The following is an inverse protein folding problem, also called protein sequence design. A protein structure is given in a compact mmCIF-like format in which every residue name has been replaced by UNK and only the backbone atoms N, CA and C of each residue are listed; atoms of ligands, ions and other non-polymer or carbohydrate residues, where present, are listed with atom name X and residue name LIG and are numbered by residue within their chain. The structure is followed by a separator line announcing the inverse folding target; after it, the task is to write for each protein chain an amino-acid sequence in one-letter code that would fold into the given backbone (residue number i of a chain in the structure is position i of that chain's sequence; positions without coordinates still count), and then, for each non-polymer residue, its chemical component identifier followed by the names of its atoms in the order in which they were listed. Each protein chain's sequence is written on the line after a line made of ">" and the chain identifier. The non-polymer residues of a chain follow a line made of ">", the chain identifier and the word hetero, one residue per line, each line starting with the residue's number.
data_IF_706481132464
#
_entry.id   IF_706481132464
#
_cell.length_a   1.000
_cell.length_b   1.000
_cell.length_c   1.000
_cell.angle_alpha   90.00
_cell.angle_beta   90.00
_cell.angle_gamma   90.00
#
_symmetry.space_group_name_H-M   'P 1'
#
loop_
_entity.id
_entity.type
_entity.pdbx_description
1 polymer ?
#
# COMPACT_ATOMS: atom_id res chain seq x y z
N UNK A 1 -14.21 -1.65 15.87
CA UNK A 1 -13.28 -0.61 15.28
C UNK A 1 -13.59 0.23 16.45
N UNK A 2 -12.47 0.71 17.42
CA UNK A 2 -13.21 2.07 18.74
C UNK A 2 -13.72 1.28 20.05
N UNK A 3 -13.96 0.14 19.88
CA UNK A 3 -14.60 -0.59 20.84
C UNK A 3 -16.13 -1.09 20.43
N UNK A 4 -16.86 -0.64 19.02
CA UNK A 4 -17.87 -0.86 18.50
C UNK A 4 -17.72 -1.76 17.40
N UNK A 5 -18.79 -2.95 17.02
CA UNK A 5 -18.86 -3.68 16.08
C UNK A 5 -18.78 -3.13 14.97
N UNK A 6 -17.83 -3.42 13.93
CA UNK A 6 -17.72 -2.89 12.61
C UNK A 6 -19.51 -2.80 11.71
N UNK A 7 -19.91 -4.02 12.35
CA UNK A 7 -21.45 -3.77 11.72
C UNK A 7 -22.75 -2.57 11.98
N UNK A 8 -21.97 -2.53 12.86
CA UNK A 8 -22.89 -1.58 13.69
C UNK A 8 -22.47 0.22 13.10
N UNK A 9 -21.41 0.34 12.45
CA UNK A 9 -21.50 1.46 11.52
C UNK A 9 -22.36 1.64 10.28
N UNK A 10 -22.77 3.13 9.91
CA UNK A 10 -23.02 3.11 8.66
C UNK A 10 -21.52 3.31 7.74
N UNK A 11 -21.97 2.65 6.44
CA UNK A 11 -20.74 2.54 5.54
C UNK A 11 -19.65 3.86 5.58
N UNK A 12 -20.66 4.81 5.74
CA UNK A 12 -19.80 6.19 4.84
C UNK A 12 -18.44 6.15 6.39
N UNK A 13 -19.10 6.42 8.00
CA UNK A 13 -18.67 6.24 8.96
C UNK A 13 -17.34 5.29 8.96
N UNK A 14 -17.96 3.77 8.56
CA UNK A 14 -16.46 3.15 8.61
C UNK A 14 -15.63 3.19 7.65
N UNK A 15 -15.75 2.94 6.04
CA UNK A 15 -15.24 3.89 5.09
C UNK A 15 -14.28 5.10 5.33
N UNK A 16 -14.75 6.11 6.01
CA UNK A 16 -14.11 7.09 6.51
C UNK A 16 -12.40 7.02 7.37
N UNK A 17 -12.64 5.82 8.05
CA UNK A 17 -11.63 5.66 9.09
C UNK A 17 -10.51 4.69 8.26
N UNK A 18 -10.88 4.29 6.86
CA UNK A 18 -10.01 3.45 5.68
C UNK A 18 -9.29 4.02 4.69
N UNK A 19 -7.97 3.92 4.52
CA UNK A 19 -7.12 4.54 3.23
C UNK A 19 -6.56 3.16 2.69
N UNK A 20 -6.93 3.11 1.24
CA UNK A 20 -6.36 1.77 0.98
C UNK A 20 -5.49 1.73 -0.05
N UNK A 21 -4.42 1.02 -0.09
CA UNK A 21 -3.52 1.07 -1.79
C UNK A 21 -3.34 -0.61 -1.93
N UNK A 22 -3.89 -0.51 -3.15
CA UNK A 22 -4.06 -2.28 -3.40
C UNK A 22 -2.76 -2.36 -4.94
N UNK A 23 -2.50 -3.63 -4.87
CA UNK A 23 -1.69 -3.99 -5.98
C UNK A 23 -1.74 -3.98 -6.86
N UNK A 24 -3.27 -3.81 -7.77
CA UNK A 24 -3.46 -3.32 -8.77
C UNK A 24 -4.28 -2.10 -8.51
N UNK A 25 -4.01 -1.05 -9.29
CA UNK A 25 -3.96 0.26 -8.99
C UNK A 25 -5.02 0.37 -9.70
N UNK A 26 -6.43 0.82 -9.67
CA UNK A 26 -7.43 1.92 -10.21
C UNK A 26 -7.64 3.16 -10.57
N UNK A 27 -6.84 4.02 -11.18
CA UNK A 27 -7.22 5.32 -11.73
C UNK A 27 -8.24 5.66 -12.55
N UNK A 28 -8.97 6.52 -12.29
CA UNK A 28 -9.84 7.09 -12.62
C UNK A 28 -9.50 7.74 -14.39
N UNK A 29 -10.14 7.80 -15.07
CA UNK A 29 -10.40 8.15 -16.26
C UNK A 29 -10.43 9.97 -16.54
N UNK A 30 -9.21 10.82 -15.78
CA UNK A 30 -9.84 11.68 -15.16
C UNK A 30 -8.41 12.28 -14.98
N UNK A 31 -8.01 13.80 -15.02
CA UNK A 31 -6.84 13.93 -14.46
C UNK A 31 -6.01 13.78 -13.44
N UNK A 32 -4.38 13.59 -12.97
CA UNK A 32 -3.74 13.35 -12.30
C UNK A 32 -4.24 14.16 -10.85
N UNK A 33 -4.43 15.25 -11.07
CA UNK A 33 -5.15 16.07 -10.22
C UNK A 33 -6.52 15.86 -9.36
N UNK A 34 -7.80 15.19 -10.07
CA UNK A 34 -8.58 14.25 -9.75
C UNK A 34 -8.38 13.36 -9.27
N UNK A 35 -7.83 12.63 -9.48
CA UNK A 35 -7.19 10.66 -9.26
C UNK A 35 -6.83 11.22 -7.78
N UNK A 36 -6.26 12.43 -7.63
CA UNK A 36 -5.52 12.71 -5.76
C UNK A 36 -6.62 13.14 -4.88
N UNK A 37 -7.46 14.46 -5.56
CA UNK A 37 -8.57 14.76 -4.68
C UNK A 37 -9.91 13.73 -4.45
N UNK A 38 -9.51 12.49 -5.16
CA UNK A 38 -10.53 11.10 -4.98
C UNK A 38 -10.52 10.78 -3.38
N UNK A 39 -9.23 11.22 -2.84
CA UNK A 39 -9.37 11.26 -1.25
C UNK A 39 -9.67 12.05 -0.17
N UNK A 40 -10.12 13.52 -0.94
CA UNK A 40 -10.67 14.32 -0.35
C UNK A 40 -11.01 15.60 -1.37
N UNK A 41 -12.39 15.81 -1.59
CA UNK A 41 -12.89 16.52 -2.64
C UNK A 41 -12.89 17.77 -2.71
N UNK A 42 -12.90 18.67 -1.62
CA UNK A 42 -12.73 19.55 -1.43
C UNK A 42 -11.04 19.95 -1.39
N UNK A 43 -10.18 19.36 -1.54
CA UNK A 43 -9.13 19.73 -1.58
C UNK A 43 -8.29 20.60 -2.31
N UNK A 44 -7.43 21.87 -1.90
CA UNK A 44 -7.17 22.99 -2.89
C UNK A 44 -5.83 22.11 -4.11
N UNK A 45 -5.48 22.82 -4.65
CA UNK A 45 -4.16 22.20 -5.73
C UNK A 45 -3.03 22.50 -4.79
N UNK A 46 -3.22 23.29 -3.93
CA UNK A 46 -1.73 23.15 -3.49
C UNK A 46 -1.75 22.08 -2.44
N UNK A 47 -3.10 22.01 -1.55
CA UNK A 47 -3.22 20.21 -0.79
C UNK A 47 -2.81 19.30 -1.31
N UNK A 48 -3.40 19.04 -3.11
CA UNK A 48 -3.19 17.57 -3.71
C UNK A 48 -1.40 17.76 -4.63
N UNK A 49 -0.22 19.08 -4.04
CA UNK A 49 0.91 19.09 -4.31
C UNK A 49 1.20 18.71 -3.64
N UNK A 50 1.09 18.96 -2.24
CA UNK A 50 2.13 18.72 -0.77
C UNK A 50 1.49 16.83 -0.69
N UNK A 51 0.27 16.72 -1.13
CA UNK A 51 0.03 15.16 -0.77
C UNK A 51 0.99 14.27 -2.01
N UNK A 52 1.16 14.90 -3.15
CA UNK A 52 2.51 14.77 -4.35
C UNK A 52 3.34 14.44 -4.25
N UNK A 53 4.27 15.33 -3.39
CA UNK A 53 5.04 15.26 -2.67
C UNK A 53 5.61 14.30 -1.97
N UNK A 54 4.58 14.41 -0.80
CA UNK A 54 4.53 13.29 0.59
C UNK A 54 4.67 11.98 -0.49
N UNK A 55 4.07 11.58 -1.22
CA UNK A 55 4.04 10.25 -2.53
C UNK A 55 5.14 10.00 -3.51
N UNK A 56 6.08 11.29 -3.16
CA UNK A 56 7.31 11.07 -4.31
C UNK A 56 6.57 10.93 -5.92
N UNK A 57 5.61 11.94 -5.97
CA UNK A 57 4.71 11.88 -7.48
C UNK A 57 5.05 13.21 -8.13
N UNK A 58 4.97 14.47 -7.26
CA UNK A 58 5.22 15.17 -7.72
C UNK A 58 6.42 15.97 -8.99
N UNK A 59 7.92 15.41 -8.77
CA UNK A 59 8.79 15.28 -10.09
C UNK A 59 8.51 14.72 -10.97
N UNK A 60 7.47 13.96 -11.02
CA UNK A 60 7.39 13.08 -12.63
C UNK A 60 6.43 13.90 -13.08
N UNK A 61 5.48 14.07 -12.44
CA UNK A 61 4.16 15.06 -12.91
C UNK A 61 4.17 16.16 -13.47
N UNK A 62 5.35 16.72 -12.78
CA UNK A 62 5.98 18.26 -13.15
C UNK A 62 6.12 17.96 -14.78
N UNK A 63 6.84 17.32 -14.90
CA UNK A 63 7.37 17.03 -15.79
C UNK A 63 6.46 16.12 -17.08
N UNK A 64 5.11 16.12 -16.57
CA UNK A 64 4.59 16.06 -18.19
C UNK A 64 3.72 17.44 -18.89
N UNK A 65 3.58 17.03 -19.82
CA UNK A 65 3.23 18.46 -20.89
C UNK A 65 2.29 19.29 -20.07
N UNK A 66 0.87 18.75 -19.38
CA UNK A 66 0.07 19.08 -18.63
C UNK A 66 -0.22 19.20 -17.26
N UNK A 67 0.98 18.49 -16.71
CA UNK A 67 1.78 18.48 -15.62
C UNK A 67 0.07 17.48 -14.80
N UNK A 68 -0.58 18.69 -13.62
CA UNK A 68 -1.41 17.70 -13.38
C UNK A 68 -3.10 17.67 -13.53
N UNK A 69 -2.75 18.60 -15.02
CA UNK A 69 -4.18 18.58 -15.21
C UNK A 69 -4.33 17.23 -16.65
N UNK A 70 -2.96 16.55 -16.45
CA UNK A 70 -2.46 15.67 -17.46
C UNK A 70 -3.67 14.55 -17.09
N UNK A 71 -4.46 14.27 -18.62
CA UNK A 71 -5.53 13.22 -18.03
C UNK A 71 -4.52 11.31 -18.61
N UNK A 72 -5.28 10.85 -17.53
CA UNK A 72 -4.72 9.67 -17.27
C UNK A 72 -5.96 8.47 -17.61
N UNK A 73 -5.05 7.07 -17.28
CA UNK A 73 -6.40 6.13 -17.36
C UNK A 73 -6.59 5.34 -18.75
N UNK A 74 -8.00 4.95 -19.12
CA UNK A 74 -7.80 4.26 -20.47
C UNK A 74 -7.87 5.47 -21.35
N UNK A 75 -7.05 5.82 -22.27
CA UNK A 75 -7.26 6.53 -23.80
C UNK A 75 -6.58 7.76 -23.10
N UNK A 76 -5.78 7.53 -21.97
CA UNK A 76 -5.20 8.68 -21.73
C UNK A 76 -3.81 8.84 -21.37
N UNK A 77 -3.15 9.46 -20.61
CA UNK A 77 -1.56 9.31 -20.86
C UNK A 77 -1.13 7.82 -20.53
N UNK A 78 -0.09 7.26 -20.82
CA UNK A 78 0.34 6.03 -20.08
C UNK A 78 1.36 6.26 -19.02
N UNK A 79 1.22 5.89 -17.62
CA UNK A 79 1.88 6.05 -16.98
C UNK A 79 2.65 4.33 -16.32
N UNK A 80 3.61 4.28 -15.65
CA UNK A 80 4.47 2.88 -15.24
C UNK A 80 3.99 2.57 -14.14
N UNK A 81 3.77 1.57 -13.74
CA UNK A 81 3.23 0.90 -12.72
C UNK A 81 3.67 1.54 -11.45
N UNK A 82 5.18 1.72 -11.04
CA UNK A 82 5.51 2.84 -9.66
C UNK A 82 5.03 4.20 -9.88
N UNK A 83 4.48 4.40 -11.17
CA UNK A 83 3.86 6.00 -11.02
C UNK A 83 2.37 5.72 -10.71
N UNK A 84 1.65 5.05 -11.27
CA UNK A 84 0.80 4.78 -10.94
C UNK A 84 0.39 4.66 -9.44
N UNK A 85 1.07 3.86 -9.00
CA UNK A 85 1.18 3.55 -7.19
C UNK A 85 1.26 4.08 -6.46
N UNK A 86 2.30 5.42 -6.80
CA UNK A 86 2.41 6.76 -6.22
C UNK A 86 1.22 7.79 -6.01
N UNK A 87 0.74 7.84 -7.18
CA UNK A 87 -0.70 8.28 -7.31
C UNK A 87 -1.43 7.73 -6.46
N UNK A 88 -1.73 6.26 -6.53
CA UNK A 88 -2.27 6.08 -5.38
C UNK A 88 -2.35 6.45 -4.16
N UNK A 89 -0.89 5.87 -3.56
CA UNK A 89 -0.61 7.02 -2.30
C UNK A 89 -0.82 7.89 -2.11
N UNK A 90 -0.15 9.01 -3.22
CA UNK A 90 -1.31 10.71 -2.92
C UNK A 90 -2.87 10.40 -2.45
N UNK A 91 -3.36 9.81 -3.24
CA UNK A 91 -4.79 9.53 -2.61
C UNK A 91 -4.99 9.31 -1.14
N UNK A 92 -4.45 8.15 -0.80
CA UNK A 92 -4.69 7.76 0.65
C UNK A 92 -3.99 8.96 1.57
N UNK A 93 -3.17 9.48 1.27
CA UNK A 93 -2.39 10.77 2.10
C UNK A 93 -3.23 11.91 1.83
N UNK A 94 -3.87 12.13 0.65
CA UNK A 94 -4.97 13.04 1.07
C UNK A 94 -6.18 12.47 1.64
N UNK A 95 -6.61 11.73 1.56
CA UNK A 95 -7.86 11.03 2.52
C UNK A 95 -7.23 10.93 4.04
N UNK A 96 -5.81 10.83 4.51
CA UNK A 96 -5.51 10.73 5.34
C UNK A 96 -6.01 10.28 6.92
N UNK A 97 -6.75 8.78 6.26
CA UNK A 97 -7.67 7.96 7.18
C UNK A 97 -6.64 7.50 8.45
N UNK A 98 -7.22 6.97 9.80
CA UNK A 98 -6.05 6.66 10.92
C UNK A 98 -5.91 5.40 10.14
N UNK A 99 -6.52 4.34 10.19
CA UNK A 99 -6.04 2.74 9.64
C UNK A 99 -5.55 2.67 7.78
N UNK A 100 -4.29 2.51 7.86
CA UNK A 100 -4.31 2.22 6.28
C UNK A 100 -3.95 0.75 6.16
N UNK A 101 -5.17 0.21 5.10
CA UNK A 101 -4.61 -0.95 4.59
C UNK A 101 -4.01 -1.27 3.04
N UNK A 102 -2.77 -1.83 3.47
CA UNK A 102 -1.89 -2.36 2.47
C UNK A 102 -1.84 -3.59 1.77
N UNK A 103 -1.75 -3.52 0.25
CA UNK A 103 -2.60 -4.69 -0.30
C UNK A 103 -1.46 -4.94 -1.29
N UNK A 104 -0.11 -5.71 -1.09
CA UNK A 104 1.34 -5.83 -2.08
C UNK A 104 1.88 -4.83 -2.72
N UNK A 105 1.30 -3.75 -1.70
CA UNK A 105 1.27 -2.24 -2.61
C UNK A 105 3.30 -2.28 -3.09
N UNK A 106 4.03 -3.21 -2.94
CA UNK A 106 5.18 -3.29 -3.59
C UNK A 106 5.73 -4.38 -4.64
N UNK A 107 4.66 -4.84 -4.99
CA UNK A 107 5.25 -5.67 -5.97
C UNK A 107 4.68 -4.93 -7.74
N UNK A 108 5.59 -5.46 -8.57
CA UNK A 108 5.60 -5.49 -9.76
C UNK A 108 6.64 -3.91 -10.20
N UNK A 109 7.16 -3.76 -9.20
CA UNK A 109 7.54 -2.22 -9.07
C UNK A 109 9.01 -2.22 -9.60
N UNK A 110 9.34 -1.76 -10.77
CA UNK A 110 11.17 -1.71 -11.02
C UNK A 110 11.91 -0.96 -9.92
N UNK A 111 13.40 -1.12 -10.19
CA UNK A 111 14.14 -1.17 -8.52
C UNK A 111 14.62 0.12 -8.64
N UNK A 112 14.62 1.21 -10.00
CA UNK A 112 14.63 2.81 -9.82
C UNK A 112 13.40 3.32 -9.29
N UNK A 113 12.39 2.64 -9.37
CA UNK A 113 10.82 3.22 -8.39
C UNK A 113 11.03 2.72 -7.01
N UNK A 114 11.63 1.59 -7.01
CA UNK A 114 11.25 1.39 -5.26
C UNK A 114 11.92 1.77 -4.47
N UNK A 115 12.48 2.69 -4.18
CA UNK A 115 13.01 3.77 -3.37
C UNK A 115 11.97 4.61 -3.04
N UNK A 116 11.70 5.29 -4.21
CA UNK A 116 10.57 6.52 -3.91
C UNK A 116 9.12 5.55 -3.63
N UNK A 117 8.89 5.08 -3.76
CA UNK A 117 8.00 4.32 -2.98
C UNK A 117 7.77 3.33 -2.28
N UNK A 118 9.23 3.07 -1.32
CA UNK A 118 8.84 3.11 0.14
C UNK A 118 9.14 4.01 0.74
N UNK A 119 9.81 5.36 0.41
CA UNK A 119 9.58 6.73 0.81
C UNK A 119 8.24 7.41 1.23
N UNK A 120 7.36 6.96 -0.30
CA UNK A 120 5.88 6.89 -0.05
C UNK A 120 5.01 6.14 0.83
N UNK A 121 5.39 5.16 1.07
CA UNK A 121 4.80 4.04 2.10
C UNK A 121 5.17 4.98 3.30
N UNK A 122 6.41 4.71 3.70
CA UNK A 122 6.71 5.38 4.93
C UNK A 122 5.85 7.17 5.38
N UNK A 123 6.13 7.23 4.42
CA UNK A 123 4.84 8.87 4.32
C UNK A 123 3.72 8.58 4.68
N UNK A 124 3.21 7.56 4.17
CA UNK A 124 1.73 7.40 4.18
C UNK A 124 1.67 6.73 5.62
N UNK A 125 2.27 6.14 5.97
CA UNK A 125 2.37 5.05 7.24
C UNK A 125 2.54 5.33 8.82
N UNK A 126 2.89 6.93 8.23
CA UNK A 126 3.42 7.43 10.12
C UNK A 126 2.12 8.03 11.07
N UNK A 127 2.44 7.24 12.03
CA UNK A 127 1.68 7.34 13.12
C UNK A 127 0.62 6.57 12.95
N UNK A 128 0.14 5.59 11.77
CA UNK A 128 -0.88 5.33 11.54
C UNK A 128 -1.12 3.49 11.97
N UNK A 129 -2.04 3.06 11.55
CA UNK A 129 -2.11 1.62 12.31
C UNK A 129 -2.65 1.27 10.71
N UNK A 130 -1.27 0.24 10.31
CA UNK A 130 -1.29 -0.33 9.23
C UNK A 130 -1.66 -1.99 9.18
N UNK A 131 -2.56 -2.49 8.44
CA UNK A 131 -3.27 -3.63 8.04
C UNK A 131 -2.58 -3.98 7.01
N UNK A 132 -1.44 -4.62 6.31
CA UNK A 132 -0.86 -5.52 5.91
C UNK A 132 -1.13 -6.88 5.05
N UNK A 133 -1.50 -7.14 4.42
CA UNK A 133 -1.52 -7.96 3.66
C UNK A 133 -0.08 -8.42 2.86
N UNK A 134 0.46 -9.24 3.27
CA UNK A 134 1.43 -9.59 2.66
C UNK A 134 2.35 -10.86 2.21
N UNK A 135 3.12 -11.15 0.82
CA UNK A 135 3.24 -12.63 0.33
C UNK A 135 4.79 -12.27 0.43
N UNK A 136 5.72 -11.34 0.99
CA UNK A 136 6.60 -11.00 1.45
C UNK A 136 7.65 -11.05 2.66
N UNK A 137 7.85 -11.98 2.59
CA UNK A 137 8.71 -11.91 4.35
C UNK A 137 8.91 -10.92 4.72
N UNK A 138 10.06 -10.87 4.61
CA UNK A 138 10.50 -9.47 4.64
C UNK A 138 9.73 -8.75 4.92
N UNK A 139 8.43 -8.49 4.68
CA UNK A 139 7.81 -6.49 5.13
C UNK A 139 6.79 -7.58 6.45
N UNK A 140 6.82 -8.47 6.29
CA UNK A 140 5.82 -9.50 7.76
C UNK A 140 6.60 -9.64 9.46
N UNK A 141 8.00 -9.62 8.69
CA UNK A 141 9.03 -9.87 9.92
C UNK A 141 8.82 -8.74 10.79
N UNK A 142 8.63 -7.55 10.90
CA UNK A 142 8.75 -6.48 11.41
C UNK A 142 7.29 -5.73 12.11
N UNK A 143 6.42 -6.52 11.74
CA UNK A 143 5.45 -6.21 12.36
C UNK A 143 4.86 -6.92 13.97
N UNK A 144 4.00 -5.58 14.66
CA UNK A 144 4.06 -5.47 15.72
C UNK A 144 3.17 -6.95 16.20
N UNK A 145 2.37 -7.51 15.13
CA UNK A 145 1.28 -8.17 14.93
C UNK A 145 0.93 -8.93 14.11
N UNK A 146 1.19 -10.22 13.77
CA UNK A 146 1.10 -11.52 12.59
C UNK A 146 0.16 -12.16 13.29
N UNK A 147 -1.19 -12.06 12.27
CA UNK A 147 -2.39 -12.82 12.39
C UNK A 147 -2.42 -13.86 10.70
N UNK A 148 -2.38 -15.23 11.09
CA UNK A 148 -2.36 -15.94 10.35
C UNK A 148 -4.03 -16.47 10.49
N UNK A 149 -4.32 -16.76 8.72
CA UNK A 149 -6.13 -16.93 8.03
C UNK A 149 -5.55 -18.26 7.28
N UNK A 150 -6.53 -19.59 8.03
CA UNK A 150 -6.60 -19.95 7.12
C UNK A 150 -8.38 -20.61 7.24
N UNK A 151 -8.84 -21.20 6.03
CA UNK A 151 -10.31 -21.37 6.12
C UNK A 151 -11.25 -20.48 6.81
N UNK A 152 -10.85 -18.76 6.40
CA UNK A 152 -11.50 -18.30 6.80
C UNK A 152 -11.26 -17.92 8.58
N UNK A 153 -10.69 -18.86 8.99
CA UNK A 153 -10.12 -18.45 10.59
C UNK A 153 -8.88 -17.67 10.90
N UNK A 154 -8.70 -17.23 12.18
CA UNK A 154 -7.62 -17.06 12.41
C UNK A 154 -7.17 -18.44 13.27
N UNK A 155 -5.96 -18.49 13.06
CA UNK A 155 -5.42 -20.12 13.39
C UNK A 155 -4.48 -19.53 13.79
N UNK A 156 -3.25 -18.85 14.00
CA UNK A 156 -2.33 -18.14 14.98
C UNK A 156 -2.14 -16.80 15.11
N UNK A 157 -2.12 -15.84 16.20
CA UNK A 157 -1.15 -14.62 16.33
C UNK A 157 -0.48 -14.56 17.09
N UNK A 158 0.29 -13.37 16.57
CA UNK A 158 1.81 -13.51 17.72
C UNK A 158 2.86 -12.87 16.74
N UNK A 159 3.81 -11.91 17.36
CA UNK A 159 4.63 -11.41 16.58
C UNK A 159 5.64 -12.64 15.79
N UNK A 160 6.50 -12.01 15.08
CA UNK A 160 7.54 -13.14 14.10
C UNK A 160 8.14 -14.42 15.07
N UNK A 161 8.96 -13.49 16.51
CA UNK A 161 9.81 -14.70 17.46
C UNK A 161 8.33 -15.54 18.09
N UNK A 162 7.50 -15.27 18.64
CA UNK A 162 6.48 -15.88 19.15
C UNK A 162 6.31 -17.16 18.52
N UNK A 163 5.79 -16.81 16.86
CA UNK A 163 5.20 -17.81 15.87
C UNK A 163 6.37 -18.72 15.14
N UNK A 164 7.51 -18.03 15.35
CA UNK A 164 8.98 -19.14 14.83
C UNK A 164 8.81 -20.01 16.43
N UNK A 165 8.51 -19.96 17.31
CA UNK A 165 8.78 -20.97 18.53
C UNK A 165 7.72 -22.17 18.68
N UNK A 166 7.06 -21.65 17.66
CA UNK A 166 5.10 -22.74 17.89
C UNK A 166 5.42 -23.86 15.90
N UNK A 167 5.28 -24.77 16.34
CA UNK A 167 4.98 -25.62 15.26
C UNK A 167 3.46 -25.05 14.50
N UNK A 168 3.79 -24.59 13.17
CA UNK A 168 2.49 -23.49 12.74
C UNK A 168 2.93 -23.25 11.01
N UNK A 169 1.35 -23.01 10.86
CA UNK A 169 1.85 -22.32 9.34
C UNK A 169 2.45 -21.40 8.93
N UNK A 170 2.66 -20.25 9.91
CA UNK A 170 3.58 -19.51 9.96
C UNK A 170 4.94 -19.70 9.78
N UNK A 171 5.39 -21.27 10.32
CA UNK A 171 6.86 -21.34 10.68
C UNK A 171 7.41 -22.14 9.46
N UNK A 172 6.12 -23.23 8.90
CA UNK A 172 6.74 -23.22 7.49
C UNK A 172 6.37 -22.57 6.50
N UNK A 173 5.58 -21.45 6.28
CA UNK A 173 6.15 -20.88 5.21
C UNK A 173 7.30 -20.14 5.40
N UNK A 174 7.81 -19.90 6.49
CA UNK A 174 9.24 -18.85 6.63
C UNK A 174 10.11 -20.19 6.07
N UNK A 175 9.94 -21.15 6.95
CA UNK A 175 10.99 -22.04 6.39
C UNK A 175 11.06 -23.05 4.83
N UNK A 176 9.50 -22.56 4.11
CA UNK A 176 9.54 -22.93 2.45
C UNK A 176 10.40 -21.87 2.00
N UNK A 177 9.88 -20.76 2.36
CA UNK A 177 10.57 -19.24 1.76
C UNK A 177 12.20 -19.61 1.65
N UNK A 178 13.12 -19.74 3.02
CA UNK A 178 14.19 -19.58 2.91
C UNK A 178 15.00 -20.97 2.35
N UNK A 179 14.26 -21.50 1.79
CA UNK A 179 14.40 -23.17 1.78
C UNK A 179 14.47 -22.62 -0.49
N UNK A 180 13.41 -21.93 -0.54
CA UNK A 180 13.28 -21.31 -1.80
C UNK A 180 14.65 -20.50 -2.44
N UNK A 181 14.74 -19.72 -1.76
CA UNK A 181 16.04 -18.80 -1.46
C UNK A 181 17.58 -19.32 -1.75
N UNK A 182 17.48 -20.61 -1.12
CA UNK A 182 19.27 -21.30 -0.86
C UNK A 182 19.04 -21.66 -2.66
N UNK A 183 17.94 -22.28 -2.96
CA UNK A 183 18.01 -23.27 -4.25
C UNK A 183 18.17 -22.02 -5.09
N UNK A 184 17.75 -20.73 -5.42
CA UNK A 184 18.03 -19.90 -6.61
C UNK A 184 19.35 -19.37 -6.35
N UNK A 185 20.54 -19.51 -4.92
CA UNK A 185 21.58 -19.16 -5.03
C UNK A 185 22.66 -20.36 -5.53
N UNK A 186 22.17 -21.49 -5.24
CA UNK A 186 22.99 -22.48 -5.66
C UNK A 186 22.90 -23.47 -7.37
N UNK A 187 22.01 -22.73 -7.89
CA UNK A 187 21.51 -23.04 -9.30
C UNK A 187 21.82 -22.30 -10.15
N UNK A 188 22.57 -20.73 -9.53
CA UNK A 188 23.48 -19.82 -10.62
C UNK A 188 25.05 -19.78 -10.59
N UNK A 189 24.99 -21.18 -10.25
CA UNK A 189 26.63 -21.89 -10.20
C UNK A 189 26.95 -22.49 -11.55
#
# INVERSE_FOLDING_TARGET
>A
LGGVNVKDYSMNSLMSNFSFVFQNVYLFQDTIENNIKFGSQEASHEEVVEAAKRACCHEFISKLPDGYNTVIGEGGASLSGGEKQRISIARAIMKDAPIVILDEATANVDPESEKDLMDAIKALTKEKTIIMIAHRLKTVRHADQIVVVDKGRIVQRGNHDQLMKEDGIYKRFVDARKQAVSWKIEGSL
#
